data_IF_376432527497
#
_entry.id   IF_376432527497
#
_cell.length_a   1.000
_cell.length_b   1.000
_cell.length_c   1.000
_cell.angle_alpha   90.00
_cell.angle_beta   90.00
_cell.angle_gamma   90.00
#
_symmetry.space_group_name_H-M   'P 1'
#
loop_
_entity.id
_entity.type
_entity.pdbx_description
1 polymer ?
#
# COMPACT_ATOMS: atom_id res chain seq x y z
N UNK A 1 14.24 18.56 -5.38
CA UNK A 1 15.63 18.93 -5.09
C UNK A 1 16.29 17.77 -3.60
N UNK A 2 15.33 17.90 -2.70
CA UNK A 2 15.82 17.20 -1.53
C UNK A 2 15.53 15.60 -1.50
N UNK A 3 14.66 15.39 -2.32
CA UNK A 3 14.28 13.81 -2.86
C UNK A 3 15.17 13.26 -3.62
N UNK A 4 15.31 14.01 -4.45
CA UNK A 4 16.64 13.81 -5.28
C UNK A 4 17.84 13.38 -4.96
N UNK A 5 18.36 13.94 -4.09
CA UNK A 5 19.15 13.57 -2.92
C UNK A 5 19.13 12.67 -2.21
N UNK A 6 17.74 12.24 -1.29
CA UNK A 6 18.07 11.35 -1.01
C UNK A 6 17.59 10.05 -1.77
N UNK A 7 17.00 9.82 -2.46
CA UNK A 7 17.67 8.95 -3.52
C UNK A 7 18.95 8.75 -3.76
N UNK A 8 19.70 9.66 -4.18
CA UNK A 8 21.27 9.26 -4.63
C UNK A 8 21.91 8.92 -3.31
N UNK A 9 21.91 9.51 -2.12
CA UNK A 9 22.18 8.70 -0.97
C UNK A 9 22.06 7.48 -0.60
N UNK A 10 20.65 6.86 -0.47
CA UNK A 10 20.10 5.44 -0.36
C UNK A 10 20.88 5.01 -1.98
N UNK A 11 20.90 5.02 -2.96
CA UNK A 11 21.96 4.49 -3.98
C UNK A 11 22.94 4.06 -3.65
N UNK A 12 23.82 5.37 -3.22
CA UNK A 12 25.10 5.26 -3.44
C UNK A 12 25.89 4.17 -1.74
N UNK A 13 25.00 4.43 -1.02
CA UNK A 13 25.03 3.42 0.48
C UNK A 13 24.70 2.09 0.00
N UNK A 14 23.70 1.86 -0.60
CA UNK A 14 23.06 0.71 -1.17
C UNK A 14 22.96 0.30 -2.91
N UNK A 15 23.97 0.11 -3.30
CA UNK A 15 23.87 0.38 -4.83
C UNK A 15 22.64 -0.83 -5.58
N UNK A 16 22.64 -1.76 -4.63
CA UNK A 16 21.98 -3.21 -5.48
C UNK A 16 20.71 -2.70 -4.75
N UNK A 17 19.74 -1.86 -3.72
CA UNK A 17 18.38 -1.50 -3.69
C UNK A 17 17.72 -1.17 -4.48
N UNK A 18 16.21 -1.91 -4.39
CA UNK A 18 15.57 -1.63 -4.95
C UNK A 18 14.58 -0.32 -4.72
N UNK A 19 14.95 0.82 -5.10
CA UNK A 19 14.01 1.85 -4.38
C UNK A 19 12.41 2.38 -5.36
N UNK A 20 11.64 2.23 -4.45
CA UNK A 20 10.29 2.70 -4.75
C UNK A 20 10.25 4.08 -4.37
N UNK A 21 9.11 4.82 -4.76
CA UNK A 21 8.88 6.32 -4.75
C UNK A 21 7.07 6.05 -4.47
N UNK A 22 6.86 6.75 -3.30
CA UNK A 22 4.99 6.47 -3.34
C UNK A 22 5.19 8.10 -3.26
N UNK A 23 3.91 8.74 -3.88
CA UNK A 23 3.92 10.35 -4.18
C UNK A 23 2.32 10.95 -3.39
N UNK A 24 1.68 9.55 -3.21
CA UNK A 24 0.71 9.41 -2.50
C UNK A 24 -0.86 10.65 -3.68
N UNK A 25 -0.30 10.33 -5.14
CA UNK A 25 -1.38 11.15 -5.60
C UNK A 25 -1.17 12.94 -5.68
N UNK A 26 0.44 13.28 -5.47
CA UNK A 26 0.29 14.93 -4.87
C UNK A 26 1.43 15.54 -6.16
N UNK A 27 1.75 14.63 -7.74
CA UNK A 27 2.30 15.23 -8.86
C UNK A 27 0.57 15.23 -9.69
N UNK A 28 1.56 16.99 -10.38
CA UNK A 28 0.63 16.82 -12.00
C UNK A 28 2.45 16.49 -13.08
N UNK A 29 1.16 15.81 -13.84
CA UNK A 29 1.93 14.83 -15.01
C UNK A 29 3.37 15.62 -15.05
N UNK A 30 3.36 17.01 -15.36
CA UNK A 30 4.50 17.42 -15.61
C UNK A 30 5.78 17.44 -14.32
N UNK A 31 5.09 17.53 -13.41
CA UNK A 31 6.09 17.59 -11.72
C UNK A 31 6.54 15.87 -11.98
N UNK A 32 5.75 14.78 -12.15
CA UNK A 32 6.23 13.63 -12.17
C UNK A 32 7.20 13.12 -13.08
N UNK A 33 6.93 13.43 -14.47
CA UNK A 33 7.43 13.26 -15.74
C UNK A 33 8.95 13.61 -15.22
N UNK A 34 9.31 15.42 -15.33
CA UNK A 34 10.39 15.55 -14.98
C UNK A 34 11.13 15.24 -13.79
N UNK A 35 10.43 14.77 -13.00
CA UNK A 35 10.89 14.48 -11.69
C UNK A 35 12.10 12.54 -11.90
N UNK A 36 10.55 11.76 -12.56
CA UNK A 36 11.05 10.44 -12.82
C UNK A 36 12.44 10.65 -13.74
N UNK A 37 12.54 11.76 -14.67
CA UNK A 37 13.75 11.67 -15.73
C UNK A 37 15.31 11.92 -15.07
N UNK A 38 14.86 12.26 -13.85
CA UNK A 38 16.18 12.94 -12.80
C UNK A 38 16.17 11.69 -11.59
N UNK A 39 15.01 11.04 -11.32
CA UNK A 39 15.56 10.13 -10.44
C UNK A 39 16.53 9.09 -10.70
N UNK A 40 16.87 8.25 -11.63
CA UNK A 40 17.64 7.62 -12.12
C UNK A 40 16.55 6.13 -11.95
N UNK A 41 16.87 4.70 -11.64
CA UNK A 41 16.89 3.22 -12.32
C UNK A 41 15.81 3.37 -10.70
N UNK A 42 14.67 3.30 -10.84
CA UNK A 42 13.80 2.69 -9.62
C UNK A 42 12.85 1.60 -9.78
N UNK A 43 12.19 0.86 -8.80
CA UNK A 43 11.43 -0.57 -8.99
C UNK A 43 10.39 -0.30 -9.85
N UNK A 44 9.47 0.89 -9.10
CA UNK A 44 8.22 1.66 -9.14
C UNK A 44 7.81 2.74 -8.68
N UNK A 45 7.12 4.00 -9.16
CA UNK A 45 6.29 4.81 -8.68
C UNK A 45 4.62 4.86 -8.01
N UNK A 46 4.59 4.63 -6.93
CA UNK A 46 3.33 4.28 -6.09
C UNK A 46 2.29 5.73 -6.51
N UNK A 47 1.61 6.07 -7.36
CA UNK A 47 0.13 6.64 -7.42
C UNK A 47 0.65 8.21 -7.56
N UNK A 48 1.53 8.47 -8.58
CA UNK A 48 2.44 9.50 -8.65
C UNK A 48 0.98 10.63 -8.80
N UNK A 49 0.21 10.25 -9.61
CA UNK A 49 -0.92 11.70 -9.76
C UNK A 49 -2.27 10.69 -9.30
N UNK A 50 -3.17 11.73 -9.10
CA UNK A 50 -4.36 12.06 -8.94
C UNK A 50 -5.67 11.17 -9.13
N UNK A 51 -5.45 11.40 -10.78
CA UNK A 51 -6.74 10.51 -11.78
C UNK A 51 -6.05 9.60 -12.36
N UNK A 52 -7.07 8.60 -12.80
CA UNK A 52 -6.80 7.87 -13.75
C UNK A 52 -6.14 8.44 -15.33
N UNK A 53 -6.21 9.47 -15.89
CA UNK A 53 -6.68 10.33 -16.73
C UNK A 53 -5.41 10.74 -16.64
N UNK A 54 -4.91 11.57 -15.48
CA UNK A 54 -3.57 11.78 -15.27
C UNK A 54 -1.87 10.65 -15.33
N UNK A 55 -2.56 9.35 -14.82
CA UNK A 55 -1.56 8.69 -14.36
C UNK A 55 -1.41 7.61 -15.67
N UNK A 56 -2.41 7.63 -16.94
CA UNK A 56 -2.62 7.56 -18.25
C UNK A 56 -1.29 8.58 -18.80
N UNK A 57 -2.19 9.47 -18.84
CA UNK A 57 -1.11 10.58 -19.37
C UNK A 57 0.11 10.27 -19.48
N UNK A 58 1.19 10.52 -17.73
CA UNK A 58 2.12 10.31 -17.23
C UNK A 58 3.16 8.68 -17.75
N UNK A 59 2.07 8.04 -17.99
CA UNK A 59 2.51 6.59 -18.78
C UNK A 59 2.89 6.56 -19.70
N UNK A 60 2.41 7.59 -20.27
CA UNK A 60 2.92 7.49 -22.26
C UNK A 60 4.29 8.55 -22.17
N UNK A 61 4.70 9.40 -21.11
CA UNK A 61 5.83 9.61 -20.95
C UNK A 61 7.07 9.63 -20.57
N UNK A 62 6.18 8.68 -19.95
CA UNK A 62 7.94 7.54 -18.61
C UNK A 62 8.06 5.75 -18.74
N UNK A 63 9.23 5.46 -19.31
CA UNK A 63 8.98 4.10 -18.87
C UNK A 63 9.10 3.48 -17.22
N UNK A 64 8.92 4.17 -16.63
CA UNK A 64 8.98 3.22 -15.05
C UNK A 64 7.00 2.88 -15.03
N UNK A 65 7.30 1.89 -13.64
CA UNK A 65 6.13 0.97 -13.40
C UNK A 65 5.47 2.10 -12.98
N UNK A 66 4.01 2.12 -12.73
CA UNK A 66 3.08 2.98 -12.13
C UNK A 66 2.32 1.15 -11.56
N UNK A 67 2.40 2.26 -10.27
CA UNK A 67 1.61 1.31 -8.73
C UNK A 67 0.55 2.07 -8.86
N UNK A 68 -1.20 1.59 -9.26
CA UNK A 68 -2.25 2.21 -8.11
C UNK A 68 -2.18 2.03 -6.82
N UNK A 69 -2.77 2.67 -6.29
CA UNK A 69 -3.37 2.43 -4.39
C UNK A 69 -4.62 3.37 -4.80
N UNK A 70 -4.30 5.11 -4.45
CA UNK A 70 -5.61 5.58 -4.06
C UNK A 70 -6.68 5.63 -4.88
N UNK A 71 -6.25 5.21 -6.26
CA UNK A 71 -7.48 5.28 -7.72
C UNK A 71 -8.17 4.39 -7.40
N UNK A 72 -8.05 3.15 -6.80
CA UNK A 72 -8.38 1.99 -6.35
C UNK A 72 -8.90 2.13 -4.68
N UNK A 73 -8.43 2.07 -3.49
CA UNK A 73 -8.94 2.17 -2.28
C UNK A 73 -9.40 2.92 -1.89
N UNK A 74 -10.11 4.39 -2.69
CA UNK A 74 -10.43 5.05 -2.54
C UNK A 74 -11.91 5.67 -3.41
N UNK A 75 -12.01 5.28 -4.61
CA UNK A 75 -12.83 4.62 -5.18
C UNK A 75 -13.96 4.02 -4.41
N UNK A 76 -15.22 4.79 -5.07
CA UNK A 76 -16.71 3.73 -4.51
C UNK A 76 -16.94 2.58 -4.78
N UNK A 77 -16.29 2.13 -6.12
CA UNK A 77 -16.37 0.67 -6.56
C UNK A 77 -15.20 0.36 -7.40
N UNK A 78 -14.28 -0.17 -7.30
CA UNK A 78 -12.82 -0.21 -7.70
C UNK A 78 -12.79 -1.27 -8.71
N UNK A 79 -14.11 -2.29 -8.54
CA UNK A 79 -14.08 -2.98 -10.23
C UNK A 79 -14.56 -2.09 -11.33
N UNK A 80 -14.62 -1.07 -11.27
CA UNK A 80 -15.01 -0.55 -11.93
C UNK A 80 -14.27 0.74 -12.62
N UNK A 81 -13.01 1.23 -11.71
CA UNK A 81 -12.03 1.94 -12.31
C UNK A 81 -11.20 1.18 -13.78
N UNK A 82 -11.41 1.91 -14.84
CA UNK A 82 -10.31 1.61 -15.96
C UNK A 82 -8.92 1.75 -15.86
N UNK A 83 -8.59 1.29 -15.48
CA UNK A 83 -6.95 0.85 -15.60
C UNK A 83 -6.01 0.55 -16.27
N UNK A 84 -6.90 0.26 -18.06
CA UNK A 84 -6.40 -0.27 -19.19
C UNK A 84 -5.40 1.17 -19.54
N UNK A 85 -4.28 0.74 -19.44
CA UNK A 85 -2.82 2.22 -19.96
C UNK A 85 -2.60 3.25 -18.99
N UNK A 86 -3.09 2.98 -17.27
CA UNK A 86 -2.89 3.70 -16.84
C UNK A 86 -1.96 3.46 -15.35
N UNK A 87 -1.75 2.21 -15.19
CA UNK A 87 -0.99 1.59 -14.48
C UNK A 87 -0.16 0.52 -14.42
N UNK A 88 0.59 -0.13 -14.01
CA UNK A 88 1.78 -1.67 -14.36
C UNK A 88 0.96 -2.48 -13.19
N UNK A 89 0.95 -2.28 -12.26
CA UNK A 89 0.54 -2.82 -10.67
C UNK A 89 -0.45 -2.50 -10.06
N UNK A 90 -1.22 -3.40 -9.30
CA UNK A 90 -2.25 -2.96 -8.63
C UNK A 90 -1.62 -3.16 -7.10
N UNK A 91 -1.54 -2.32 -5.86
CA UNK A 91 -1.40 -2.20 -4.88
C UNK A 91 -2.89 -2.96 -4.13
N UNK A 92 -2.78 -3.63 -3.14
CA UNK A 92 -3.40 -4.31 -2.48
C UNK A 92 -3.11 -4.17 -1.17
N UNK A 93 -3.97 -3.56 -0.39
CA UNK A 93 -3.93 -3.54 1.05
C UNK A 93 -5.27 -3.85 2.15
N UNK A 94 -5.17 -5.16 3.14
CA UNK A 94 -6.09 -5.74 2.89
C UNK A 94 -8.07 -4.85 3.92
N UNK A 95 -7.44 -3.83 4.54
CA UNK A 95 -8.68 -3.44 5.41
C UNK A 95 -9.15 -2.56 4.31
N UNK A 96 -8.39 -1.75 3.69
CA UNK A 96 -9.26 -0.69 2.47
C UNK A 96 -9.95 -1.05 1.66
N UNK A 97 -9.51 -2.63 1.04
CA UNK A 97 -10.43 -2.87 0.44
C UNK A 97 -11.84 -3.65 0.42
N UNK A 98 -11.44 -4.15 2.31
CA UNK A 98 -12.51 -4.77 2.73
C UNK A 98 -12.43 -6.16 3.16
N UNK A 99 -11.13 -6.49 2.96
CA UNK A 99 -10.85 -8.15 3.20
C UNK A 99 -10.19 -8.60 2.61
N UNK A 100 -9.45 -10.00 2.84
CA UNK A 100 -8.19 -10.57 2.23
C UNK A 100 -9.34 -11.50 0.89
N UNK A 101 -11.03 -11.80 1.01
CA UNK A 101 -11.33 -12.32 -0.23
C UNK A 101 -11.64 -11.09 -1.57
N UNK A 102 -12.08 -10.30 -1.02
CA UNK A 102 -12.40 -8.60 -1.82
C UNK A 102 -10.59 -8.59 -2.66
N UNK A 103 -9.89 -8.41 -1.72
CA UNK A 103 -8.54 -8.09 -2.54
C UNK A 103 -8.30 -8.94 -3.63
N UNK A 104 -8.53 -10.42 -3.49
CA UNK A 104 -8.89 -11.57 -4.10
C UNK A 104 -9.34 -11.04 -5.80
N UNK A 105 -10.65 -10.99 -5.27
CA UNK A 105 -11.60 -10.63 -6.14
C UNK A 105 -10.84 -9.38 -7.79
N UNK A 106 -10.33 -8.33 -6.60
CA UNK A 106 -9.91 -7.21 -7.46
C UNK A 106 -8.94 -7.69 -7.93
N UNK A 107 -7.79 -8.36 -7.54
CA UNK A 107 -6.72 -9.13 -8.50
C UNK A 107 -6.99 -9.45 -9.61
N UNK A 108 -8.13 -10.73 -9.64
CA UNK A 108 -8.74 -11.53 -10.55
C UNK A 108 -9.04 -10.60 -11.47
N UNK A 109 -10.04 -9.29 -11.18
CA UNK A 109 -10.49 -8.49 -12.03
C UNK A 109 -9.84 -7.91 -13.07
N UNK A 110 -8.88 -7.32 -12.44
CA UNK A 110 -7.92 -6.18 -13.30
C UNK A 110 -6.59 -6.98 -14.02
N UNK A 111 -6.54 -8.03 -13.64
CA UNK A 111 -5.45 -9.09 -14.23
C UNK A 111 -4.26 -8.37 -14.03
N UNK A 112 -3.82 -7.65 -13.43
CA UNK A 112 -2.34 -6.85 -13.63
C UNK A 112 -1.74 -7.81 -12.45
N UNK A 113 -0.61 -7.53 -12.65
CA UNK A 113 0.93 -7.71 -11.23
C UNK A 113 -0.16 -7.09 -10.15
N UNK A 114 0.31 -7.85 -9.04
CA UNK A 114 -0.13 -6.79 -7.65
C UNK A 114 1.08 -6.65 -6.83
N UNK A 115 0.95 -5.89 -5.84
CA UNK A 115 2.20 -6.10 -4.62
C UNK A 115 1.14 -5.49 -3.20
N UNK A 116 1.22 -6.26 -2.39
CA UNK A 116 0.50 -6.26 -0.90
C UNK A 116 0.98 -5.68 -0.08
N UNK A 117 0.67 -4.24 0.23
CA UNK A 117 0.86 -3.27 1.28
C UNK A 117 -0.06 -3.46 2.43
N UNK A 118 0.50 -2.14 3.15
CA UNK A 118 -0.35 -2.09 4.73
C UNK A 118 -0.93 -0.35 4.29
N UNK A 119 -1.78 0.00 5.01
CA UNK A 119 -2.18 1.46 5.65
C UNK A 119 -1.20 1.58 6.90
N UNK A 120 -0.83 2.13 8.15
CA UNK A 120 -0.26 2.21 9.63
C UNK A 120 -1.07 1.44 10.30
N UNK A 121 -1.15 0.08 10.59
CA UNK A 121 -1.71 -0.68 11.08
C UNK A 121 -0.88 -1.43 12.20
N UNK A 122 -1.50 -2.26 13.02
CA UNK A 122 -1.39 -3.10 14.00
C UNK A 122 -0.70 -4.08 13.42
N UNK A 123 0.02 -5.16 14.76
CA UNK A 123 0.22 -6.38 14.08
C UNK A 123 -0.82 -7.47 13.69
N UNK A 124 -2.44 -6.89 14.53
CA UNK A 124 -3.25 -8.05 13.83
C UNK A 124 -3.31 -7.37 12.22
N UNK A 125 -3.59 -6.29 11.79
CA UNK A 125 -3.83 -5.51 10.95
C UNK A 125 -2.82 -6.13 9.63
N UNK A 126 -1.13 -5.98 9.80
CA UNK A 126 -0.33 -6.37 9.53
C UNK A 126 -0.17 -7.89 9.12
N UNK A 127 -0.81 -8.83 10.34
CA UNK A 127 -0.61 -10.44 10.05
C UNK A 127 -1.62 -10.69 8.97
N UNK A 128 -2.70 -9.54 8.85
CA UNK A 128 -3.86 -10.39 7.36
C UNK A 128 -3.24 -9.78 6.38
N UNK A 129 -2.41 -8.82 6.18
CA UNK A 129 -1.39 -8.16 5.16
C UNK A 129 -0.72 -9.47 4.62
N UNK A 130 0.53 -10.07 5.65
CA UNK A 130 0.98 -11.20 5.58
C UNK A 130 0.38 -12.48 5.02
N UNK A 131 -1.14 -12.42 5.57
CA UNK A 131 -1.68 -13.52 5.25
C UNK A 131 -2.99 -13.91 3.47
N UNK A 132 -2.43 -12.03 3.46
CA UNK A 132 -3.09 -12.00 1.68
C UNK A 132 -2.14 -12.26 0.77
N UNK A 133 -1.03 -12.12 1.61
CA UNK A 133 0.55 -11.79 0.53
C UNK A 133 0.68 -14.06 0.44
N UNK A 134 1.16 -14.48 1.20
CA UNK A 134 1.05 -15.79 1.02
C UNK A 134 0.14 -16.13 0.30
N UNK A 135 -1.10 -16.04 0.34
CA UNK A 135 -1.93 -16.49 -0.29
C UNK A 135 -2.31 -16.76 -1.72
N UNK A 136 -1.05 -15.91 -2.51
CA UNK A 136 -1.00 -15.72 -3.68
C UNK A 136 0.31 -16.84 -3.83
N UNK A 137 -0.27 -17.70 -5.36
CA UNK A 137 1.30 -18.22 -5.93
C UNK A 137 2.89 -17.48 -5.91
N UNK A 138 2.38 -16.30 -6.52
CA UNK A 138 3.85 -15.96 -6.74
C UNK A 138 3.07 -14.27 -6.59
N UNK A 139 4.15 -13.86 -6.25
CA UNK A 139 4.31 -12.29 -5.90
C UNK A 139 5.33 -11.85 -6.80
N UNK A 140 5.01 -10.90 -7.30
CA UNK A 140 6.33 -10.45 -8.85
C UNK A 140 7.49 -9.07 -7.92
N UNK A 141 6.89 -8.88 -6.79
CA UNK A 141 6.91 -7.68 -6.31
C UNK A 141 7.27 -7.79 -4.17
N UNK A 142 8.40 -7.53 -3.55
CA UNK A 142 8.47 -7.51 -1.98
C UNK A 142 7.22 -6.59 -1.66
N UNK A 143 6.73 -7.07 -0.68
CA UNK A 143 5.54 -6.83 0.16
C UNK A 143 6.16 -5.45 1.01
N UNK A 144 5.04 -4.72 1.18
CA UNK A 144 5.02 -3.13 1.72
C UNK A 144 4.94 -3.38 3.36
N UNK A 145 4.71 -4.10 3.95
CA UNK A 145 4.12 -4.63 5.56
C UNK A 145 5.36 -4.49 6.49
N UNK A 146 5.99 -3.66 6.66
CA UNK A 146 6.82 -2.98 7.78
C UNK A 146 6.09 -2.05 8.27
N UNK A 147 4.91 -1.51 8.06
CA UNK A 147 4.40 -0.33 8.80
C UNK A 147 4.08 -0.27 10.55
N UNK A 148 4.16 -1.04 11.21
CA UNK A 148 3.52 -1.58 12.34
C UNK A 148 4.94 -1.33 12.91
N UNK A 149 5.97 -1.20 12.07
CA UNK A 149 7.27 -0.57 13.05
C UNK A 149 7.70 0.74 13.31
N UNK A 150 6.28 1.40 12.88
CA UNK A 150 6.30 2.71 13.02
C UNK A 150 5.74 3.21 14.30
N UNK A 151 4.98 2.18 14.99
CA UNK A 151 3.62 2.45 16.13
C UNK A 151 5.00 2.80 17.25
N UNK A 152 4.86 3.59 17.94
CA UNK A 152 5.69 3.85 19.53
C UNK A 152 4.91 2.43 20.12
N UNK A 153 4.21 1.60 20.10
CA UNK A 153 3.47 0.11 20.86
C UNK A 153 2.62 -0.27 20.00
N UNK A 154 2.76 -1.33 19.97
CA UNK A 154 1.81 -2.31 19.35
C UNK A 154 1.19 -3.85 20.17
N UNK A 155 0.16 -3.99 19.68
CA UNK A 155 -0.41 -5.04 20.10
C UNK A 155 0.54 -6.43 20.58
N UNK A 156 1.05 -6.75 19.68
CA UNK A 156 2.12 -7.86 19.32
C UNK A 156 3.45 -7.36 18.45
N UNK A 157 4.10 -8.21 18.59
CA UNK A 157 5.23 -8.05 17.68
C UNK A 157 5.55 -8.73 16.85
N UNK A 158 5.98 -8.79 15.57
CA UNK A 158 6.34 -8.95 14.34
C UNK A 158 7.45 -8.35 13.63
N UNK A 159 8.07 -9.48 14.04
CA UNK A 159 10.11 -9.32 13.68
C UNK A 159 10.25 -9.88 12.31
N UNK A 160 11.16 -8.75 11.59
CA UNK A 160 11.52 -9.12 10.37
C UNK A 160 12.84 -9.51 10.42
N UNK A 161 12.55 -10.90 10.16
CA UNK A 161 14.26 -11.60 10.15
C UNK A 161 14.86 -11.79 8.84
N UNK A 162 16.00 -11.61 8.09
CA UNK A 162 16.80 -11.59 7.41
C UNK A 162 15.91 -10.76 5.96
N UNK A 163 14.67 -9.66 6.27
CA UNK A 163 13.85 -8.92 5.28
C UNK A 163 12.62 -10.16 5.01
N UNK A 164 12.34 -10.91 5.96
CA UNK A 164 11.21 -11.64 5.99
C UNK A 164 10.53 -11.68 7.13
N UNK A 165 8.74 -11.44 7.39
CA UNK A 165 7.93 -11.97 8.02
C UNK A 165 7.20 -13.08 7.87
N UNK A 166 7.06 -14.02 9.36
CA UNK A 166 6.12 -14.42 9.25
C UNK A 166 4.82 -14.50 9.64
N UNK A 167 3.63 -15.08 9.01
CA UNK A 167 2.43 -15.33 9.49
C UNK A 167 2.71 -15.77 10.45
N UNK A 168 2.32 -15.74 11.94
CA UNK A 168 1.99 -16.34 13.08
C UNK A 168 0.49 -15.66 13.89
N UNK A 169 0.01 -17.13 14.71
CA UNK A 169 -1.29 -16.93 15.51
C UNK A 169 -0.66 -16.50 16.83
N UNK A 170 -1.25 -14.94 17.21
CA UNK A 170 -0.67 -14.75 18.47
C UNK A 170 -1.96 -14.02 19.23
N UNK A 171 -1.64 -14.15 20.82
CA UNK A 171 -2.74 -13.70 21.56
C UNK A 171 -1.99 -12.16 21.11
N UNK A 172 -3.04 -10.94 20.97
CA UNK A 172 -2.76 -9.56 21.18
C UNK A 172 -2.91 -9.00 22.66
N UNK A 173 -1.86 -8.26 23.51
CA UNK A 173 -1.78 -7.61 24.49
C UNK A 173 -1.63 -6.18 24.17
N UNK A 174 -2.92 -6.05 25.15
CA UNK A 174 -3.62 -4.63 25.23
C UNK A 174 -3.44 -3.25 26.00
N UNK A 175 -2.48 -3.56 27.60
CA UNK A 175 -2.15 -3.59 28.29
C UNK A 175 -1.46 -2.17 27.75
N UNK A 176 -1.56 -1.06 28.19
CA UNK A 176 -1.52 0.15 28.09
C UNK A 176 -1.65 0.64 26.89
N UNK A 177 -2.58 0.40 25.86
CA UNK A 177 -2.86 0.53 24.93
C UNK A 177 -4.25 1.00 24.94
N UNK A 178 -5.11 1.60 26.35
CA UNK A 178 -6.50 1.58 26.38
C UNK A 178 -6.66 3.32 25.64
N UNK A 179 -7.79 3.50 25.44
CA UNK A 179 -8.26 4.91 24.58
C UNK A 179 -9.03 5.31 25.57
N UNK A 180 -9.35 6.60 25.33
CA UNK A 180 -10.20 7.71 25.85
C UNK A 180 -12.15 6.93 25.87
N UNK A 181 -12.57 7.26 26.71
CA UNK A 181 -13.98 6.52 27.09
C UNK A 181 -14.66 7.20 25.41
N UNK A 182 -14.52 8.33 25.34
CA UNK A 182 -15.44 9.47 23.96
C UNK A 182 -14.14 8.28 22.64
N UNK A 183 -13.19 7.97 22.85
CA UNK A 183 -13.17 7.50 21.77
C UNK A 183 -13.53 6.59 21.54
N UNK A 184 -13.67 5.65 22.40
CA UNK A 184 -13.85 4.00 22.42
C UNK A 184 -15.69 4.10 22.17
N UNK A 185 -16.36 5.14 22.44
CA UNK A 185 -18.17 4.83 22.50
C UNK A 185 -17.58 5.39 20.33
N UNK A 186 -17.00 6.49 19.95
CA UNK A 186 -16.98 6.71 18.78
C UNK A 186 -16.41 5.76 17.85
N UNK A 187 -15.61 4.80 18.21
CA UNK A 187 -15.23 3.25 17.09
C UNK A 187 -16.52 2.68 17.35
N UNK A 188 -16.99 2.26 18.65
CA UNK A 188 -18.18 1.48 18.97
C UNK A 188 -19.76 1.65 18.09
N UNK A 189 -19.63 3.06 18.19
CA UNK A 189 -20.93 4.07 17.27
C UNK A 189 -21.02 3.51 15.83
N UNK A 190 -19.37 3.61 14.80
CA UNK A 190 -19.25 3.54 14.05
C UNK A 190 -19.08 2.17 13.93
N UNK A 191 -18.76 1.08 14.39
CA UNK A 191 -19.08 -0.37 14.37
C UNK A 191 -20.20 -0.74 13.85
N UNK A 192 -21.14 -0.17 15.01
CA UNK A 192 -22.67 -0.55 14.87
C UNK A 192 -23.44 0.02 13.34
N UNK A 193 -23.13 0.83 13.10
CA UNK A 193 -23.75 1.96 12.27
C UNK A 193 -23.27 0.81 10.77
N UNK A 194 -22.21 0.37 11.12
CA UNK A 194 -21.32 -0.27 9.74
C UNK A 194 -22.40 -1.57 9.82
N UNK A 195 -22.58 -2.12 10.96
CA UNK A 195 -23.50 -3.35 10.76
C UNK A 195 -24.50 -3.48 10.27
N UNK A 196 -25.96 -2.33 10.66
CA UNK A 196 -26.76 -1.89 10.38
C UNK A 196 -26.55 -1.85 8.54
N UNK A 197 -25.57 -1.15 8.08
CA UNK A 197 -25.42 -1.37 6.28
C UNK A 197 -25.52 -2.68 5.89
N UNK A 198 -24.79 -3.21 6.53
CA UNK A 198 -24.77 -4.68 6.19
C UNK A 198 -26.02 -5.73 6.50
N UNK A 199 -27.03 -5.46 6.63
CA UNK A 199 -28.09 -6.35 7.09
C UNK A 199 -29.04 -6.39 5.67
#
# INVERSE_FOLDING_TARGET
EEDLARIATVRKLNPEAKIRIDVNGLWSVDQASKFLERCGEIEYVEQPCASVEELRELKSRVDVKIVGDEILRKSTNPFEVDLQGAIDIVMLKVQPLGGIKRAHALAAHHKLPVVVSSALESAIGINYGLTLAASFQELSFDCGLATGSLLARNVAELPIVDGKMQITRFEPNFDGLETSADRFEWWKNRIMRTAELLR
#
